data_IF_660002143028
#
_entry.id   IF_660002143028
#
_cell.length_a   1.000
_cell.length_b   1.000
_cell.length_c   1.000
_cell.angle_alpha   90.00
_cell.angle_beta   90.00
_cell.angle_gamma   90.00
#
_symmetry.space_group_name_H-M   'P 1'
#
loop_
_entity.id
_entity.type
_entity.pdbx_description
1 polymer ?
#
# COMPACT_ATOMS: atom_id res chain seq x y z
N UNK A 1 -15.05 -17.78 31.23
CA UNK A 1 -15.64 -16.79 30.66
C UNK A 1 -17.04 -16.30 31.43
N UNK A 2 -17.29 -16.80 32.46
CA UNK A 2 -18.49 -16.57 32.95
C UNK A 2 -18.33 -15.06 34.16
N UNK A 3 -16.71 -15.50 34.73
CA UNK A 3 -15.99 -14.71 35.51
C UNK A 3 -15.33 -13.07 35.07
N UNK A 4 -14.66 -13.56 33.80
CA UNK A 4 -14.02 -12.49 33.28
C UNK A 4 -15.42 -11.49 32.43
N UNK A 5 -16.58 -12.09 32.60
CA UNK A 5 -17.28 -10.95 31.72
C UNK A 5 -17.79 -10.01 33.09
N UNK A 6 -18.54 -10.83 33.93
CA UNK A 6 -18.74 -9.98 35.37
C UNK A 6 -17.80 -9.25 35.82
N UNK A 7 -16.57 -9.40 35.75
CA UNK A 7 -15.42 -8.77 36.29
C UNK A 7 -14.66 -7.58 35.53
N UNK A 8 -15.22 -7.55 33.91
CA UNK A 8 -15.18 -6.56 33.17
C UNK A 8 -15.96 -5.39 33.70
N UNK A 9 -17.62 -6.09 34.07
CA UNK A 9 -18.41 -5.12 34.32
C UNK A 9 -18.04 -4.53 35.74
N UNK A 10 -17.52 -5.00 36.90
CA UNK A 10 -17.27 -4.96 37.81
C UNK A 10 -16.12 -3.40 37.98
N UNK A 11 -15.01 -3.49 37.37
CA UNK A 11 -13.83 -2.68 37.24
C UNK A 11 -14.01 -1.90 35.85
N UNK A 12 -15.13 -1.55 35.33
CA UNK A 12 -15.35 -0.96 34.64
C UNK A 12 -14.10 0.54 33.50
N UNK A 13 -13.32 1.24 34.38
CA UNK A 13 -12.71 2.12 34.38
C UNK A 13 -11.20 1.57 33.79
N UNK A 14 -11.13 0.82 34.59
CA UNK A 14 -9.64 0.12 34.44
C UNK A 14 -9.52 -1.04 32.78
N UNK A 15 -10.93 -1.61 32.59
CA UNK A 15 -10.92 -2.51 31.78
C UNK A 15 -10.83 -1.39 30.46
N UNK A 16 -12.02 -0.04 30.65
CA UNK A 16 -11.55 0.95 29.13
C UNK A 16 -10.29 1.54 29.16
N UNK A 17 -9.53 1.44 29.98
CA UNK A 17 -8.02 2.03 30.01
C UNK A 17 -7.39 1.07 28.94
N UNK A 18 -7.67 0.00 29.46
CA UNK A 18 -6.75 -1.25 28.38
C UNK A 18 -7.58 -1.47 27.12
N UNK A 19 -8.42 -1.85 27.00
CA UNK A 19 -9.00 -1.90 25.91
C UNK A 19 -9.27 -0.28 24.90
N UNK A 20 -8.80 0.65 25.57
CA UNK A 20 -8.57 1.88 24.78
C UNK A 20 -7.25 2.11 24.31
N UNK A 21 -6.13 1.71 24.87
CA UNK A 21 -5.38 1.83 24.85
C UNK A 21 -4.82 0.68 23.56
N UNK A 22 -5.04 -0.88 23.70
CA UNK A 22 -5.37 -1.58 22.84
C UNK A 22 -5.80 -0.96 21.49
N UNK A 23 -7.26 -0.64 21.90
CA UNK A 23 -7.38 0.42 20.55
C UNK A 23 -6.61 0.91 19.52
N UNK A 24 -5.64 2.41 20.27
CA UNK A 24 -5.14 3.17 19.97
C UNK A 24 -3.99 2.58 19.36
N UNK A 25 -3.13 1.71 19.59
CA UNK A 25 -2.20 0.59 19.20
C UNK A 25 -2.46 -0.18 18.21
N UNK A 26 -3.88 -0.58 17.99
CA UNK A 26 -4.04 -1.29 16.76
C UNK A 26 -4.70 -0.40 15.89
N UNK A 27 -5.76 0.58 16.46
CA UNK A 27 -5.19 1.86 15.17
C UNK A 27 -4.82 2.17 14.75
N UNK A 28 -3.09 2.73 15.10
CA UNK A 28 -1.73 3.34 14.90
C UNK A 28 -1.88 2.06 13.64
N UNK A 29 -1.43 0.97 13.96
CA UNK A 29 -1.19 -0.04 13.39
C UNK A 29 -1.95 -0.28 11.99
N UNK A 30 -3.06 -0.29 12.03
CA UNK A 30 -4.07 -0.52 10.72
C UNK A 30 -4.00 0.33 10.06
N UNK A 31 -4.10 2.12 10.83
CA UNK A 31 -3.83 3.19 10.07
C UNK A 31 -2.44 3.22 8.69
N UNK A 32 -1.11 2.82 9.95
CA UNK A 32 -0.18 2.71 9.12
C UNK A 32 -0.15 1.41 8.42
N UNK A 33 -0.67 0.21 8.44
CA UNK A 33 -1.05 -0.39 7.30
C UNK A 33 -1.34 -0.26 5.91
N UNK A 34 -2.69 0.70 6.10
CA UNK A 34 -3.64 1.23 5.12
C UNK A 34 -2.52 2.20 4.61
N UNK A 35 -1.52 3.18 5.00
CA UNK A 35 -0.68 4.21 4.58
C UNK A 35 0.03 3.11 3.46
N UNK A 36 0.87 2.01 4.05
CA UNK A 36 1.74 1.14 3.36
C UNK A 36 1.54 1.00 2.62
N UNK A 37 0.15 0.36 2.31
CA UNK A 37 -0.18 -0.58 1.08
C UNK A 37 -0.53 0.43 0.09
N UNK A 38 -1.34 1.67 0.04
CA UNK A 38 -1.63 2.71 -0.71
C UNK A 38 -0.39 3.20 -1.03
N UNK A 39 0.62 3.82 -0.38
CA UNK A 39 1.42 4.36 -1.04
C UNK A 39 2.31 3.36 -1.95
N UNK A 40 2.19 1.55 -1.55
CA UNK A 40 2.93 1.16 -2.17
C UNK A 40 2.43 0.42 -3.62
N UNK A 41 0.98 0.50 -3.65
CA UNK A 41 -0.26 0.63 -4.49
C UNK A 41 0.36 1.91 -5.64
N UNK A 42 0.07 3.14 -5.33
CA UNK A 42 0.51 4.15 -5.75
C UNK A 42 1.88 4.01 -6.99
N UNK A 43 2.70 3.78 -6.19
CA UNK A 43 4.00 3.18 -7.24
C UNK A 43 4.25 2.67 -8.18
N UNK A 44 2.99 1.54 -8.32
CA UNK A 44 2.96 0.11 -8.92
C UNK A 44 1.41 -0.24 -9.87
N UNK A 45 0.38 0.82 -9.62
CA UNK A 45 -0.96 0.69 -10.01
C UNK A 45 -1.26 0.48 -11.64
N UNK A 46 0.08 1.01 -12.30
CA UNK A 46 -0.35 1.75 -13.73
C UNK A 46 0.41 0.03 -14.17
N UNK A 47 1.32 -0.41 -13.77
CA UNK A 47 2.33 -1.70 -14.11
C UNK A 47 1.25 -2.83 -13.84
N UNK A 48 0.30 -2.96 -12.89
CA UNK A 48 -0.30 -4.27 -12.62
C UNK A 48 -1.42 -4.21 -13.40
N UNK A 49 -1.62 -3.32 -14.36
CA UNK A 49 -3.05 -3.02 -15.30
C UNK A 49 -2.89 -3.93 -16.80
N UNK A 50 -1.21 -3.86 -16.71
CA UNK A 50 -0.95 -4.50 -17.75
C UNK A 50 -1.29 -6.08 -17.63
N UNK A 51 -1.24 -6.42 -17.09
CA UNK A 51 -1.47 -7.54 -17.09
C UNK A 51 -0.40 -9.09 -17.57
N UNK A 52 1.12 -7.84 -16.98
CA UNK A 52 2.42 -8.33 -17.87
C UNK A 52 2.91 -9.69 -17.46
N UNK A 53 3.84 -10.22 -17.86
CA UNK A 53 4.48 -11.70 -16.94
C UNK A 53 6.15 -10.81 -17.15
N UNK A 54 6.70 -10.55 -18.30
CA UNK A 54 8.33 -9.61 -18.27
C UNK A 54 8.22 -8.36 -18.92
N UNK A 55 9.36 -7.40 -18.58
CA UNK A 55 9.65 -6.28 -19.36
C UNK A 55 10.70 -6.02 -19.77
N UNK A 56 10.97 -6.00 -21.45
CA UNK A 56 12.99 -5.67 -21.82
C UNK A 56 12.69 -4.27 -21.30
N UNK A 57 13.90 -4.26 -20.99
CA UNK A 57 14.95 -2.88 -20.80
C UNK A 57 16.68 -2.98 -21.10
N UNK A 58 17.06 -1.66 -21.63
CA UNK A 58 18.75 -1.97 -21.82
C UNK A 58 19.03 -2.37 -20.59
N UNK A 59 20.38 -3.30 -20.85
CA UNK A 59 21.41 -4.28 -20.28
C UNK A 59 21.88 -3.30 -19.11
N UNK A 60 22.09 -1.92 -19.43
CA UNK A 60 23.27 -0.84 -18.28
C UNK A 60 21.97 0.14 -17.83
N UNK A 61 20.71 -0.06 -17.93
CA UNK A 61 19.95 0.26 -17.31
C UNK A 61 19.34 0.12 -15.54
N UNK A 62 20.05 -1.18 -15.19
CA UNK A 62 20.07 -1.37 -13.94
C UNK A 62 18.46 -1.44 -13.20
N UNK A 63 17.39 -2.29 -14.35
CA UNK A 63 16.32 -1.87 -14.34
C UNK A 63 15.49 -1.15 -13.93
N UNK A 64 16.30 0.05 -14.14
CA UNK A 64 15.44 1.72 -13.90
C UNK A 64 15.14 1.84 -15.52
N UNK A 65 13.47 1.70 -15.45
CA UNK A 65 12.55 2.29 -16.71
C UNK A 65 13.01 3.38 -17.44
N UNK A 66 13.43 4.95 -16.59
CA UNK A 66 14.14 5.73 -17.03
C UNK A 66 14.88 6.26 -16.98
N UNK A 67 16.08 5.38 -17.04
CA UNK A 67 17.50 4.96 -17.43
C UNK A 67 17.58 3.71 -18.58
N UNK A 68 16.48 3.53 -19.25
CA UNK A 68 16.64 2.71 -19.74
C UNK A 68 16.18 3.25 -20.97
N UNK A 69 17.08 3.26 -22.26
CA UNK A 69 16.70 4.11 -23.95
C UNK A 69 17.29 3.10 -24.70
N UNK A 70 16.45 2.63 -25.77
CA UNK A 70 17.10 1.65 -26.60
C UNK A 70 16.00 2.37 -28.13
N UNK A 71 16.73 2.17 -29.23
CA UNK A 71 16.27 2.36 -30.60
C UNK A 71 14.92 1.26 -30.71
N UNK A 72 13.73 2.01 -31.13
CA UNK A 72 12.57 1.10 -31.29
C UNK A 72 12.57 -0.04 -31.95
N UNK A 73 13.25 -0.19 -33.25
CA UNK A 73 13.83 -0.81 -34.04
C UNK A 73 14.20 -2.66 -33.53
N UNK A 74 15.10 -2.21 -32.02
CA UNK A 74 15.29 -3.60 -31.74
C UNK A 74 14.19 -4.42 -31.12
N UNK A 75 12.86 -4.26 -31.43
CA UNK A 75 11.93 -4.85 -31.14
C UNK A 75 11.73 -5.89 -32.19
N UNK A 76 11.91 -5.82 -33.08
CA UNK A 76 11.72 -6.48 -34.31
C UNK A 76 12.76 -7.92 -34.25
N UNK A 77 13.85 -7.92 -32.98
CA UNK A 77 14.49 -9.13 -32.96
C UNK A 77 14.15 -9.72 -31.69
N UNK A 78 13.32 -9.12 -30.99
CA UNK A 78 12.98 -9.71 -30.00
C UNK A 78 11.11 -10.52 -30.15
N UNK A 79 11.23 -11.86 -30.10
CA UNK A 79 10.65 -13.11 -30.12
C UNK A 79 10.07 -13.16 -28.72
N UNK A 80 8.28 -13.06 -29.09
CA UNK A 80 7.38 -13.11 -28.07
C UNK A 80 6.02 -13.14 -28.74
N UNK A 81 5.02 -13.62 -28.14
CA UNK A 81 3.50 -14.18 -28.66
C UNK A 81 3.12 -12.97 -28.69
N UNK A 82 2.96 -12.10 -27.78
CA UNK A 82 2.51 -10.77 -26.97
C UNK A 82 3.76 -9.98 -26.73
N UNK A 83 3.73 -8.39 -27.28
CA UNK A 83 4.84 -7.15 -27.39
C UNK A 83 3.96 -6.00 -27.60
N UNK A 84 4.35 -5.39 -26.71
CA UNK A 84 4.06 -4.15 -27.21
C UNK A 84 5.15 -2.85 -26.67
N UNK A 85 5.54 -1.58 -27.75
CA UNK A 85 5.85 -1.03 -27.25
C UNK A 85 5.69 -0.07 -25.91
N UNK A 86 6.80 0.77 -25.22
CA UNK A 86 6.19 2.02 -23.73
C UNK A 86 7.35 2.73 -23.28
N UNK A 87 6.79 3.45 -23.81
CA UNK A 87 7.69 4.85 -22.84
C UNK A 87 7.28 5.50 -22.03
N UNK A 88 8.20 6.01 -21.17
CA UNK A 88 7.54 6.45 -19.92
C UNK A 88 8.76 7.82 -20.18
N UNK A 89 7.85 8.56 -18.90
CA UNK A 89 8.73 10.23 -18.79
C UNK A 89 8.05 10.72 -17.81
N UNK A 90 8.63 11.02 -16.89
CA UNK A 90 8.31 11.97 -15.62
C UNK A 90 8.08 13.38 -16.31
N UNK A 91 7.12 14.05 -16.14
CA UNK A 91 6.75 15.75 -16.59
C UNK A 91 5.75 16.02 -15.68
N UNK A 92 5.45 17.85 -15.96
CA UNK A 92 4.65 18.35 -15.70
C UNK A 92 4.00 19.48 -16.56
N UNK A 93 2.36 19.10 -16.18
CA UNK A 93 1.47 19.70 -16.80
C UNK A 93 0.26 21.03 -15.81
N UNK A 94 -0.07 21.80 -16.71
CA UNK A 94 -1.21 22.60 -15.91
C UNK A 94 -2.76 22.56 -17.35
N UNK A 95 -3.56 23.20 -16.23
CA UNK A 95 -4.19 23.44 -16.95
C UNK A 95 -4.59 24.46 -17.48
N UNK A 96 -3.77 25.77 -17.34
CA UNK A 96 -3.45 26.66 -17.84
C UNK A 96 -2.25 27.81 -17.52
N UNK A 97 -2.14 28.86 -17.89
CA UNK A 97 -1.01 29.42 -17.68
C UNK A 97 -0.81 29.75 -16.14
N UNK A 98 -1.62 29.98 -15.37
CA UNK A 98 -1.25 30.62 -14.53
C UNK A 98 -1.33 29.54 -13.31
N UNK A 99 -2.18 28.42 -13.65
CA UNK A 99 -2.40 26.81 -13.29
C UNK A 99 -1.75 26.45 -12.07
N UNK A 100 -2.23 25.44 -11.30
CA UNK A 100 -1.39 24.69 -10.60
C UNK A 100 -0.40 23.71 -11.02
N UNK A 101 1.19 23.60 -11.20
CA UNK A 101 1.51 22.67 -11.63
C UNK A 101 1.29 21.22 -10.86
N UNK A 102 1.21 20.19 -11.59
CA UNK A 102 0.75 18.93 -11.49
C UNK A 102 2.04 18.27 -12.22
N UNK A 103 2.68 17.34 -10.94
CA UNK A 103 3.51 16.10 -11.41
C UNK A 103 2.87 14.81 -12.14
N UNK A 104 2.71 14.43 -12.82
CA UNK A 104 2.45 13.36 -13.77
C UNK A 104 3.28 12.38 -14.34
N UNK A 105 3.10 10.99 -14.48
CA UNK A 105 3.77 10.31 -15.17
C UNK A 105 3.51 9.93 -16.71
N UNK A 106 4.03 10.49 -18.10
CA UNK A 106 3.54 10.21 -19.23
C UNK A 106 3.98 8.87 -19.41
N UNK A 107 3.02 8.45 -20.28
CA UNK A 107 3.10 6.97 -20.59
C UNK A 107 2.53 6.92 -22.01
N UNK A 108 3.83 6.84 -22.87
CA UNK A 108 3.44 6.17 -24.39
C UNK A 108 2.91 4.92 -24.62
N UNK A 109 2.15 4.68 -25.51
CA UNK A 109 1.58 2.92 -25.90
C UNK A 109 0.92 3.88 -26.97
N UNK A 110 1.03 2.46 -27.76
CA UNK A 110 -0.09 1.98 -28.95
C UNK A 110 -1.74 2.12 -28.25
N UNK A 111 -2.77 2.88 -28.59
CA UNK A 111 -3.66 3.11 -28.31
C UNK A 111 -4.85 1.73 -28.45
N UNK A 112 -3.71 0.50 -29.27
CA UNK A 112 -5.34 -0.12 -29.73
C UNK A 112 -4.14 -2.11 -29.09
N UNK A 113 -2.95 -1.53 -28.30
CA UNK A 113 -2.46 -2.52 -27.68
C UNK A 113 -3.20 -3.12 -26.60
N UNK A 114 -2.44 -4.70 -25.94
CA UNK A 114 -2.68 -4.71 -24.61
C UNK A 114 -2.63 -3.66 -23.42
N UNK A 115 -1.42 -2.86 -23.45
CA UNK A 115 -0.99 -1.63 -22.54
C UNK A 115 -2.43 -0.82 -22.50
N UNK A 116 -3.21 -0.99 -23.19
CA UNK A 116 -4.22 0.16 -23.34
C UNK A 116 -5.36 -0.21 -21.84
N UNK A 117 -5.24 1.34 -21.19
CA UNK A 117 -5.98 1.02 -20.15
C UNK A 117 -7.63 1.51 -20.25
N UNK A 118 -8.24 0.46 -19.29
CA UNK A 118 -9.48 0.63 -18.55
C UNK A 118 -9.94 2.04 -18.56
N UNK A 119 -10.94 2.11 -19.50
CA UNK A 119 -11.00 3.68 -19.62
C UNK A 119 -12.45 3.57 -18.16
N UNK A 120 -12.93 4.64 -17.97
CA UNK A 120 -14.23 4.99 -16.89
C UNK A 120 -15.35 5.72 -17.39
N UNK A 121 -14.38 6.78 -18.14
CA UNK A 121 -15.52 7.78 -18.98
C UNK A 121 -14.37 8.23 -20.24
N UNK A 122 -15.06 9.13 -21.41
CA UNK A 122 -14.70 9.34 -22.40
C UNK A 122 -14.31 8.67 -23.50
N UNK A 123 -13.51 8.14 -24.10
CA UNK A 123 -12.84 7.56 -25.19
C UNK A 123 -11.19 7.52 -25.24
N UNK A 124 -10.97 6.50 -25.90
CA UNK A 124 -8.46 6.28 -26.17
C UNK A 124 -9.01 7.22 -27.09
N UNK A 125 -7.63 7.51 -27.22
CA UNK A 125 -6.47 8.44 -27.95
C UNK A 125 -6.70 8.34 -29.53
N UNK A 126 -7.12 8.84 -30.22
CA UNK A 126 -7.04 8.18 -31.77
C UNK A 126 -5.89 8.98 -32.52
N UNK A 127 -5.19 9.79 -32.30
CA UNK A 127 -4.27 10.47 -32.71
C UNK A 127 -3.13 11.86 -31.62
N UNK A 128 -2.04 12.25 -31.95
CA UNK A 128 -1.18 12.55 -31.45
C UNK A 128 -2.08 13.54 -31.08
N UNK A 129 -1.85 14.49 -29.58
CA UNK A 129 -2.31 15.93 -29.04
C UNK A 129 -3.37 15.37 -28.29
N UNK A 130 -3.38 13.98 -28.62
CA UNK A 130 -4.58 13.65 -27.39
C UNK A 130 -4.12 12.57 -26.00
N UNK A 131 -4.87 12.74 -25.11
CA UNK A 131 -4.39 12.14 -23.65
C UNK A 131 -5.73 11.34 -23.16
N UNK A 132 -5.29 10.28 -22.33
CA UNK A 132 -6.38 9.86 -21.41
C UNK A 132 -6.00 10.11 -20.15
N UNK A 133 -6.01 10.82 -19.20
CA UNK A 133 -5.32 10.65 -18.05
C UNK A 133 -6.55 10.21 -16.70
N UNK A 134 -5.80 9.83 -15.57
CA UNK A 134 -6.19 9.10 -14.29
C UNK A 134 -7.14 9.93 -13.54
N UNK A 135 -8.57 9.56 -13.38
CA UNK A 135 -9.76 10.19 -12.78
C UNK A 135 -9.22 11.54 -11.64
N UNK A 136 -8.43 10.57 -11.00
CA UNK A 136 -7.64 11.34 -9.64
C UNK A 136 -7.88 12.63 -9.69
N UNK A 137 -7.04 13.30 -11.16
CA UNK A 137 -7.29 14.42 -11.93
C UNK A 137 -8.14 15.16 -11.95
N UNK A 138 -9.40 14.36 -11.90
CA UNK A 138 -10.81 15.07 -12.05
C UNK A 138 -10.42 15.95 -10.64
N UNK A 139 -10.76 14.54 -10.07
CA UNK A 139 -11.42 14.43 -8.10
C UNK A 139 -10.16 15.67 -7.69
N UNK A 140 -9.07 15.74 -7.73
CA UNK A 140 -7.87 16.68 -7.24
C UNK A 140 -8.07 18.09 -7.38
N UNK A 141 -8.28 18.27 -9.21
CA UNK A 141 -7.50 19.36 -9.86
C UNK A 141 -8.55 19.90 -10.48
N UNK A 142 -9.82 19.62 -10.37
CA UNK A 142 -11.55 19.69 -11.71
C UNK A 142 -11.35 19.74 -12.91
N UNK A 143 -10.24 19.09 -13.39
CA UNK A 143 -10.05 18.63 -14.67
C UNK A 143 -11.28 17.85 -15.47
N UNK A 144 -11.61 18.03 -16.81
CA UNK A 144 -12.94 17.57 -17.50
C UNK A 144 -12.22 17.02 -18.73
N UNK A 145 -13.05 16.44 -19.38
CA UNK A 145 -13.19 15.85 -21.14
C UNK A 145 -13.32 17.23 -21.75
N UNK A 146 -12.20 17.34 -22.72
CA UNK A 146 -12.21 18.62 -23.34
C UNK A 146 -11.52 19.46 -23.23
N UNK A 147 -10.68 19.67 -21.65
CA UNK A 147 -9.89 20.38 -21.40
C UNK A 147 -8.19 20.07 -22.01
N UNK A 148 -7.49 20.94 -21.71
CA UNK A 148 -6.17 20.89 -22.59
C UNK A 148 -4.83 21.32 -21.53
N UNK A 149 -4.16 20.24 -21.32
CA UNK A 149 -2.96 19.99 -20.62
C UNK A 149 -1.66 20.97 -21.25
N UNK A 150 -1.20 21.84 -20.74
CA UNK A 150 -0.19 22.26 -21.43
C UNK A 150 0.98 21.84 -20.63
N UNK A 151 1.87 20.77 -21.19
CA UNK A 151 2.81 20.41 -20.81
C UNK A 151 4.22 20.74 -20.92
N UNK A 152 5.28 21.13 -20.01
CA UNK A 152 6.28 21.91 -20.15
C UNK A 152 7.12 21.41 -21.67
N UNK A 153 7.81 22.08 -22.29
CA UNK A 153 8.92 21.35 -23.15
C UNK A 153 8.36 21.56 -24.61
N UNK A 154 6.94 21.78 -24.75
CA UNK A 154 6.34 21.41 -26.23
C UNK A 154 5.16 22.61 -26.25
N UNK A 155 4.91 23.17 -27.41
CA UNK A 155 4.24 24.38 -27.56
C UNK A 155 2.57 24.12 -27.99
N UNK A 156 2.37 22.91 -27.58
CA UNK A 156 1.32 22.86 -28.02
C UNK A 156 0.16 21.87 -26.80
N UNK A 157 -0.79 21.58 -26.43
CA UNK A 157 -0.84 21.60 -25.59
C UNK A 157 -1.87 19.80 -25.77
N UNK A 158 -1.99 18.94 -24.75
CA UNK A 158 -2.78 17.72 -24.81
C UNK A 158 -4.14 17.67 -24.18
N UNK A 159 -5.14 17.45 -25.51
CA UNK A 159 -6.27 17.48 -25.11
C UNK A 159 -6.51 16.11 -24.31
N UNK A 160 -7.33 16.56 -23.14
CA UNK A 160 -8.31 14.70 -22.41
C UNK A 160 -9.13 14.64 -22.87
N UNK A 161 -9.11 13.37 -24.02
CA UNK A 161 -10.34 12.90 -24.09
C UNK A 161 -10.81 11.43 -23.48
N UNK A 162 -10.43 11.33 -21.93
CA UNK A 162 -11.19 10.11 -21.77
C UNK A 162 -10.41 10.12 -19.95
N UNK A 163 -10.77 9.19 -19.14
CA UNK A 163 -10.17 9.07 -17.70
C UNK A 163 -10.39 7.81 -17.32
N UNK A 164 -9.40 7.34 -17.20
CA UNK A 164 -9.26 5.90 -16.68
C UNK A 164 -9.35 5.90 -15.21
N UNK A 165 -9.73 4.71 -14.65
CA UNK A 165 -9.73 4.09 -13.34
C UNK A 165 -8.19 3.98 -12.51
N UNK A 166 -7.94 4.87 -11.36
CA UNK A 166 -6.73 4.71 -10.64
C UNK A 166 -5.43 4.52 -11.16
N UNK A 167 -4.92 5.25 -12.00
CA UNK A 167 -4.00 5.13 -12.84
C UNK A 167 -2.52 5.97 -11.86
N UNK A 168 -1.70 5.14 -11.57
CA UNK A 168 -0.33 5.84 -11.01
C UNK A 168 0.98 5.51 -10.64
N UNK A 169 2.00 5.93 -11.25
CA UNK A 169 3.32 5.15 -11.41
C UNK A 169 4.15 6.24 -10.35
N UNK A 170 5.15 5.62 -9.70
CA UNK A 170 5.97 6.42 -8.60
C UNK A 170 5.17 7.32 -8.06
N UNK A 171 3.90 7.14 -7.73
CA UNK A 171 3.20 8.17 -6.66
C UNK A 171 2.51 9.04 -7.40
N UNK A 172 2.76 9.61 -9.09
CA UNK A 172 2.05 10.14 -9.71
C UNK A 172 1.38 9.68 -10.69
N UNK A 173 -0.06 10.68 -10.88
CA UNK A 173 -1.32 10.55 -11.64
C UNK A 173 -0.27 10.04 -13.27
N UNK A 174 -0.98 9.08 -14.03
CA UNK A 174 -0.58 8.41 -15.31
C UNK A 174 -1.46 9.50 -16.46
N UNK A 175 -0.52 10.04 -17.33
CA UNK A 175 -0.98 10.47 -18.43
C UNK A 175 -0.75 9.97 -19.69
N UNK A 176 -1.47 9.17 -20.20
CA UNK A 176 -1.46 8.12 -21.65
C UNK A 176 -1.54 8.78 -22.59
N UNK A 177 -0.47 8.81 -23.25
CA UNK A 177 -0.49 9.86 -24.87
C UNK A 177 -0.26 8.61 -25.88
N UNK A 178 0.05 8.86 -27.03
CA UNK A 178 1.08 8.24 -28.21
C UNK A 178 2.46 8.23 -27.70
N UNK A 179 3.42 7.40 -28.57
CA UNK A 179 4.31 7.10 -28.24
C UNK A 179 5.17 8.66 -28.91
N UNK A 180 4.66 8.89 -30.31
CA UNK A 180 4.41 10.31 -30.77
C UNK A 180 4.54 11.27 -30.01
N UNK A 181 3.71 11.82 -29.21
CA UNK A 181 3.98 13.16 -28.07
C UNK A 181 4.65 12.75 -26.97
N UNK A 182 4.82 11.53 -26.87
CA UNK A 182 6.04 11.33 -25.66
C UNK A 182 7.39 11.57 -26.49
N UNK A 183 7.70 11.40 -27.17
CA UNK A 183 8.87 11.85 -28.31
C UNK A 183 9.36 13.47 -28.41
N UNK A 184 7.76 14.19 -28.89
CA UNK A 184 7.67 15.77 -28.62
C UNK A 184 8.34 16.26 -27.72
N UNK A 185 7.81 15.78 -26.36
CA UNK A 185 7.92 16.30 -24.93
C UNK A 185 9.31 15.87 -24.51
N UNK A 186 10.11 14.69 -25.09
CA UNK A 186 11.24 14.49 -24.73
C UNK A 186 12.54 15.37 -25.49
N UNK A 187 12.16 15.91 -26.72
CA UNK A 187 13.05 15.74 -27.24
C UNK A 187 12.76 17.42 -28.00
N UNK A 188 11.82 18.11 -27.95
CA UNK A 188 11.54 19.51 -28.72
C UNK A 188 12.45 20.78 -27.98
N UNK A 189 12.98 20.51 -26.54
CA UNK A 189 13.67 21.51 -25.94
C UNK A 189 15.04 21.38 -26.39
N UNK A 190 15.59 20.40 -27.25
CA UNK A 190 16.44 20.09 -28.08
C UNK A 190 16.86 20.62 -29.58
N UNK A 191 15.81 20.99 -29.55
CA UNK A 191 15.61 21.63 -31.13
C UNK A 191 16.11 21.16 -32.28
N UNK A 192 16.25 19.49 -32.23
CA UNK A 192 16.39 18.43 -33.15
C UNK A 192 15.43 17.20 -32.44
N UNK A 193 14.45 16.58 -33.06
CA UNK A 193 13.68 15.36 -32.83
C UNK A 193 14.79 14.20 -33.43
N UNK A 194 14.94 13.19 -32.80
CA UNK A 194 16.18 12.45 -33.72
C UNK A 194 15.61 11.66 -34.58
N UNK A 195 16.23 11.17 -35.53
CA UNK A 195 15.91 10.33 -36.73
C UNK A 195 15.30 9.20 -37.07
N UNK A 196 15.43 8.22 -35.16
CA UNK A 196 15.05 7.05 -35.16
C UNK A 196 14.30 7.38 -33.95
N UNK A 197 13.22 6.42 -33.64
CA UNK A 197 12.77 6.47 -32.58
C UNK A 197 13.17 5.56 -31.12
N UNK A 198 12.98 6.27 -30.01
CA UNK A 198 13.79 5.70 -28.79
C UNK A 198 12.84 4.87 -28.01
N UNK A 199 12.59 4.38 -26.83
CA UNK A 199 11.49 3.92 -25.83
C UNK A 199 12.24 2.97 -24.61
N UNK A 200 11.48 3.33 -24.00
CA UNK A 200 12.01 2.47 -22.50
C UNK A 200 11.77 1.51 -22.66
N UNK A 201 10.93 0.42 -22.33
CA UNK A 201 10.66 -0.61 -22.73
C UNK A 201 9.99 -1.01 -23.24
N UNK A 202 10.10 -2.72 -23.42
CA UNK A 202 9.17 -3.50 -24.23
C UNK A 202 8.50 -4.41 -23.11
N UNK A 203 7.24 -4.18 -22.95
CA UNK A 203 6.43 -4.90 -22.13
C UNK A 203 5.68 -6.42 -22.55
N UNK A 204 5.98 -7.55 -22.29
CA UNK A 204 5.24 -8.93 -22.58
C UNK A 204 4.33 -9.58 -21.85
N UNK A 205 3.47 -10.25 -22.49
CA UNK A 205 2.66 -11.10 -22.01
C UNK A 205 2.93 -12.54 -22.64
N UNK A 206 3.18 -13.51 -21.48
CA UNK A 206 3.85 -14.99 -22.29
C UNK A 206 5.30 -14.86 -21.85
N UNK A 207 6.37 -15.97 -22.14
CA UNK A 207 7.46 -16.01 -22.70
C UNK A 207 8.60 -15.17 -23.70
N UNK A 208 9.34 -15.02 -23.46
CA UNK A 208 10.63 -14.26 -24.55
C UNK A 208 11.42 -15.39 -25.07
N UNK A 209 11.18 -15.57 -26.39
CA UNK A 209 12.44 -16.86 -26.69
C UNK A 209 13.57 -16.31 -26.96
N UNK A 210 14.02 -15.28 -27.50
CA UNK A 210 14.60 -14.35 -27.64
C UNK A 210 14.99 -12.92 -27.56
N UNK A 211 15.87 -12.49 -27.00
CA UNK A 211 16.66 -10.90 -26.34
C UNK A 211 17.87 -10.73 -26.92
N UNK A 212 17.83 -9.33 -27.57
CA UNK A 212 19.20 -9.00 -28.23
C UNK A 212 20.15 -8.82 -26.68
N UNK A 213 21.26 -8.95 -27.24
CA UNK A 213 22.46 -9.04 -26.37
C UNK A 213 22.34 -7.53 -24.94
N UNK A 214 21.99 -6.71 -26.09
CA UNK A 214 21.99 -5.49 -25.27
C UNK A 214 21.11 -4.71 -24.26
N UNK A 215 20.19 -5.73 -24.13
CA UNK A 215 18.69 -6.03 -23.76
C UNK A 215 18.39 -6.63 -22.75
N UNK A 216 17.74 -6.38 -21.83
CA UNK A 216 17.21 -7.81 -20.86
C UNK A 216 16.09 -8.12 -20.51
N UNK A 217 15.40 -9.29 -20.21
CA UNK A 217 14.15 -9.54 -19.76
C UNK A 217 14.46 -9.98 -18.62
N UNK A 218 13.29 -8.92 -17.58
CA UNK A 218 13.00 -9.36 -16.56
C UNK A 218 11.22 -9.48 -15.91
N UNK A 219 11.43 -10.15 -14.94
CA UNK A 219 10.00 -10.32 -14.19
C UNK A 219 9.14 -9.02 -14.12
N UNK A 220 8.00 -8.83 -14.37
CA UNK A 220 7.36 -7.96 -13.89
C UNK A 220 7.22 -7.43 -12.28
N UNK A 221 7.28 -9.04 -11.47
CA UNK A 221 7.32 -8.76 -9.95
C UNK A 221 9.14 -8.09 -9.48
N UNK A 222 10.25 -8.25 -10.22
CA UNK A 222 11.34 -7.76 -9.94
C UNK A 222 11.40 -6.32 -10.49
N UNK A 223 11.30 -5.91 -11.71
CA UNK A 223 10.67 -5.05 -12.43
C UNK A 223 10.24 -3.57 -11.43
N UNK A 224 8.72 -4.42 -10.48
CA UNK A 224 8.02 -3.02 -9.57
C UNK A 224 9.14 -3.06 -8.68
N UNK A 225 9.92 -4.48 -7.71
CA UNK A 225 10.76 -3.85 -6.54
C UNK A 225 11.94 -3.18 -6.91
N UNK A 226 12.22 -3.00 -8.47
CA UNK A 226 13.93 -2.30 -8.58
C UNK A 226 13.07 -0.61 -9.06
N UNK A 227 11.92 -0.32 -8.37
CA UNK A 227 10.89 0.78 -8.91
C UNK A 227 11.93 1.90 -7.65
N UNK A 228 12.53 3.01 -8.07
CA UNK A 228 13.29 3.42 -7.44
C UNK A 228 12.77 3.91 -6.08
N UNK A 229 13.25 3.42 -4.76
CA UNK A 229 12.29 3.96 -3.32
C UNK A 229 10.86 2.66 -3.19
N UNK A 230 10.62 1.85 -4.05
CA UNK A 230 9.68 1.02 -3.70
C UNK A 230 10.15 0.44 -2.41
N UNK A 231 10.83 -0.88 -2.90
CA UNK A 231 11.34 -1.76 -1.82
C UNK A 231 12.14 -1.25 -0.51
N UNK A 232 12.54 -0.29 -0.74
CA UNK A 232 13.08 0.65 0.72
C UNK A 232 11.97 1.07 1.61
N UNK A 233 10.82 1.65 0.56
CA UNK A 233 9.72 1.87 1.48
C UNK A 233 8.53 1.02 2.30
N UNK A 234 8.67 -0.41 1.76
CA UNK A 234 7.88 -1.51 1.95
C UNK A 234 8.58 -2.26 2.84
N UNK A 235 9.85 -2.47 2.82
CA UNK A 235 10.65 -2.90 4.07
C UNK A 235 10.70 -1.85 5.24
N UNK A 236 10.75 -0.54 4.90
CA UNK A 236 11.10 -0.30 6.17
C UNK A 236 9.41 0.30 6.81
N UNK A 237 8.19 0.36 6.56
CA UNK A 237 6.53 0.33 6.61
C UNK A 237 6.72 -0.81 7.27
N UNK A 238 7.59 -2.00 6.85
CA UNK A 238 6.90 -3.52 7.16
C UNK A 238 7.94 -3.58 8.75
N UNK A 239 8.73 -3.35 9.25
CA UNK A 239 9.11 -2.97 9.59
C UNK A 239 9.08 -2.11 11.14
N UNK A 240 8.55 -1.15 10.98
CA UNK A 240 7.82 0.03 11.64
C UNK A 240 5.98 -1.23 12.06
N UNK A 241 5.85 -1.85 11.33
CA UNK A 241 4.14 -2.00 11.92
C UNK A 241 4.40 -3.03 12.46
N UNK A 242 5.68 -4.37 12.33
CA UNK A 242 6.10 -5.05 13.33
C UNK A 242 7.06 -4.70 14.57
N UNK A 243 7.55 -3.47 14.18
CA UNK A 243 7.92 -3.40 16.09
C UNK A 243 6.75 -2.39 16.94
N UNK A 244 5.67 -1.98 15.87
CA UNK A 244 4.66 -1.49 17.01
C UNK A 244 3.69 -2.49 17.39
N UNK A 245 3.62 -3.82 16.85
CA UNK A 245 2.80 -5.08 17.07
C UNK A 245 3.84 -5.47 18.59
N UNK A 246 4.83 -5.41 18.43
CA UNK A 246 5.90 -5.61 19.34
C UNK A 246 5.69 -4.67 21.00
N UNK A 247 5.68 -3.80 20.26
CA UNK A 247 5.34 -2.55 21.78
C UNK A 247 4.16 -2.63 22.04
N UNK A 248 3.15 -3.16 21.12
CA UNK A 248 2.04 -3.04 21.81
C UNK A 248 1.86 -4.72 23.01
N UNK A 249 2.22 -5.78 22.10
CA UNK A 249 2.44 -6.76 22.75
C UNK A 249 3.22 -6.60 24.50
N UNK A 250 4.19 -6.12 24.30
CA UNK A 250 5.00 -5.41 25.83
C UNK A 250 3.94 -4.42 26.60
N UNK A 251 3.27 -3.78 25.99
CA UNK A 251 2.59 -2.70 27.08
C UNK A 251 0.85 -3.92 27.65
N UNK A 252 0.70 -4.44 26.79
CA UNK A 252 -0.45 -5.18 27.05
C UNK A 252 0.08 -6.03 28.16
N UNK A 253 1.24 -6.96 28.02
CA UNK A 253 1.65 -7.54 29.06
C UNK A 253 1.33 -7.05 30.41
N UNK A 254 2.55 -5.98 30.31
CA UNK A 254 3.10 -5.27 31.72
C UNK A 254 0.95 -4.88 32.39
N UNK A 255 0.60 -4.39 31.29
CA UNK A 255 -0.66 -4.20 32.19
C UNK A 255 -1.51 -5.02 32.27
N UNK A 256 -2.01 -6.54 31.74
CA UNK A 256 -2.23 -7.82 32.22
C UNK A 256 -1.61 -8.08 33.43
N UNK A 257 -0.09 -7.92 33.61
CA UNK A 257 0.59 -8.45 34.71
C UNK A 257 0.39 -7.35 36.25
N UNK A 258 0.19 -6.01 36.25
CA UNK A 258 0.00 -5.30 36.75
C UNK A 258 -1.87 -5.56 37.02
N UNK A 259 -2.69 -6.32 36.82
CA UNK A 259 -3.89 -6.18 36.59
C UNK A 259 -4.02 -7.76 37.46
N UNK A 260 -3.28 -8.41 37.22
CA UNK A 260 -2.59 -9.83 37.51
C UNK A 260 -2.32 -9.66 39.01
N UNK A 261 -1.59 -8.86 39.56
CA UNK A 261 -0.95 -9.41 40.55
C UNK A 261 -2.06 -8.30 41.77
N UNK A 262 -2.49 -7.08 41.34
CA UNK A 262 -3.57 -6.58 42.18
C UNK A 262 -4.52 -7.00 42.63
N UNK A 263 -4.80 -8.21 41.68
CA UNK A 263 -5.85 -9.10 42.01
C UNK A 263 -5.52 -10.45 42.58
N UNK A 264 -4.09 -10.47 43.17
CA UNK A 264 -3.52 -11.72 43.93
C UNK A 264 -4.20 -11.74 45.66
N UNK A 265 -4.85 -11.15 45.96
CA UNK A 265 -5.95 -11.51 47.19
C UNK A 265 -7.00 -12.20 46.59
N UNK A 266 -7.63 -11.52 45.61
CA UNK A 266 -8.76 -12.60 45.10
C UNK A 266 -8.49 -13.87 44.71
N UNK A 267 -7.46 -14.14 43.85
CA UNK A 267 -6.84 -15.18 43.36
C UNK A 267 -6.60 -16.31 44.87
N UNK A 268 -5.92 -15.93 45.49
CA UNK A 268 -5.51 -16.58 46.86
C UNK A 268 -6.78 -17.13 47.59
N UNK A 269 -7.97 -16.03 47.67
CA UNK A 269 -9.42 -16.14 48.70
C UNK A 269 -9.88 -17.79 47.38
N UNK A 270 -9.81 -17.73 46.29
CA UNK A 270 -10.67 -18.45 45.20
C UNK A 270 -9.51 -20.03 45.04
N UNK A 271 -8.52 -19.59 45.50
CA UNK A 271 -7.24 -20.78 45.31
C UNK A 271 -7.80 -21.85 46.97
N UNK A 272 -7.89 -20.60 48.03
CA UNK A 272 -8.33 -21.41 49.35
C UNK A 272 -10.00 -21.89 49.08
N UNK A 273 -10.47 -21.57 48.72
CA UNK A 273 -11.63 -22.49 48.67
C UNK A 273 -11.69 -23.54 47.23
N UNK A 274 -10.43 -23.94 46.92
CA UNK A 274 -9.96 -25.24 45.99
C UNK A 274 -10.19 -24.88 44.31
N UNK A 275 -10.36 -23.65 44.52
CA UNK A 275 -10.46 -23.66 42.96
C UNK A 275 -8.85 -24.03 41.98
N UNK A 276 -8.60 -24.54 41.11
CA UNK A 276 -7.26 -25.17 40.59
C UNK A 276 -6.95 -23.33 40.09
N UNK A 277 -5.54 -23.60 40.12
CA UNK A 277 -4.56 -22.31 39.78
C UNK A 277 -4.57 -22.36 37.42
N UNK A 278 -5.07 -23.64 37.37
CA UNK A 278 -5.20 -23.34 35.65
C UNK A 278 -6.71 -22.97 35.37
N UNK A 279 -7.94 -23.04 36.33
CA UNK A 279 -8.64 -22.27 36.04
C UNK A 279 -8.79 -21.10 36.01
N UNK A 280 -8.07 -20.27 36.82
CA UNK A 280 -7.77 -18.89 37.14
C UNK A 280 -7.17 -18.64 35.84
N UNK A 281 -5.78 -19.22 35.41
CA UNK A 281 -5.20 -18.93 34.06
C UNK A 281 -5.83 -18.88 33.35
N UNK A 282 -6.92 -20.07 33.12
CA UNK A 282 -7.39 -19.85 31.69
C UNK A 282 -8.74 -18.43 31.84
N UNK A 283 -8.91 -17.99 33.15
CA UNK A 283 -9.81 -17.05 32.94
C UNK A 283 -9.03 -15.70 32.25
N UNK A 284 -8.22 -15.62 32.52
CA UNK A 284 -6.87 -14.33 32.77
C UNK A 284 -6.83 -14.51 31.30
N UNK A 285 -6.53 -15.40 30.18
CA UNK A 285 -5.96 -15.90 29.12
C UNK A 285 -7.22 -15.46 28.38
N UNK A 286 -8.75 -16.45 28.11
CA UNK A 286 -9.99 -15.42 28.32
C UNK A 286 -10.50 -14.04 27.97
N UNK A 287 -10.26 -13.34 29.59
CA UNK A 287 -10.16 -12.15 29.57
C UNK A 287 -9.38 -11.35 28.50
N UNK A 288 -7.72 -11.19 28.73
CA UNK A 288 -7.17 -10.78 27.47
C UNK A 288 -6.98 -11.09 26.25
N UNK A 289 -7.81 -12.01 26.07
CA UNK A 289 -8.17 -12.58 24.81
C UNK A 289 -9.54 -11.62 24.20
N UNK A 290 -10.79 -11.50 25.13
CA UNK A 290 -11.83 -10.59 24.83
C UNK A 290 -11.55 -9.31 24.81
N UNK A 291 -10.59 -8.82 25.39
CA UNK A 291 -10.11 -7.18 25.46
C UNK A 291 -9.10 -6.93 24.14
N UNK A 292 -8.26 -7.83 23.57
CA UNK A 292 -8.03 -7.62 22.57
C UNK A 292 -8.82 -7.93 21.18
N UNK A 293 -9.67 -8.68 21.58
CA UNK A 293 -10.58 -8.62 20.52
C UNK A 293 -11.36 -7.14 19.97
N UNK A 294 -11.85 -6.65 21.36
CA UNK A 294 -12.46 -5.70 21.42
C UNK A 294 -11.74 -4.60 20.64
N UNK A 295 -10.45 -4.54 21.62
CA UNK A 295 -9.48 -2.71 21.15
C UNK A 295 -9.48 -3.16 19.44
N UNK A 296 -9.12 -4.25 18.99
CA UNK A 296 -9.11 -4.62 17.72
C UNK A 296 -10.37 -4.38 16.72
N UNK A 297 -11.37 -4.74 17.07
CA UNK A 297 -12.74 -4.42 16.60
C UNK A 297 -12.77 -3.14 16.32
N UNK A 298 -12.38 -2.51 17.67
CA UNK A 298 -13.02 -1.02 17.50
C UNK A 298 -12.02 0.21 16.76
N UNK A 299 -11.23 -0.71 17.11
CA UNK A 299 -9.34 0.00 16.13
C UNK A 299 -10.01 -0.44 14.52
N UNK A 300 -10.43 -1.20 13.97
CA UNK A 300 -10.70 -1.45 12.98
C UNK A 300 -12.00 -0.78 12.02
N UNK A 301 -12.91 -0.59 13.39
CA UNK A 301 -14.32 0.56 12.49
C UNK A 301 -13.88 1.65 13.21
N UNK A 302 -12.37 2.16 13.68
CA UNK A 302 -12.69 4.00 13.63
C UNK A 302 -11.58 3.73 12.04
N UNK A 303 -10.60 2.82 11.58
CA UNK A 303 -10.12 3.04 10.77
C UNK A 303 -10.64 3.12 9.58
N UNK A 304 -11.78 2.20 9.40
CA UNK A 304 -12.82 1.97 8.35
C UNK A 304 -13.28 4.02 8.36
N UNK A 305 -13.97 4.32 9.37
CA UNK A 305 -14.29 5.81 9.75
C UNK A 305 -13.44 6.65 8.99
N UNK A 306 -12.34 6.17 9.28
CA UNK A 306 -10.67 7.73 9.13
C UNK A 306 -10.54 7.32 7.38
N UNK A 307 -10.94 6.02 7.04
CA UNK A 307 -10.58 5.73 5.05
C UNK A 307 -11.90 6.88 4.59
N UNK A 308 -13.42 6.89 5.09
CA UNK A 308 -14.09 7.78 4.40
C UNK A 308 -14.08 8.96 4.36
N UNK A 309 -13.16 9.32 5.56
CA UNK A 309 -12.82 11.24 5.77
C UNK A 309 -11.99 11.58 5.12
N UNK A 310 -10.47 11.00 4.67
CA UNK A 310 -9.20 11.08 3.93
C UNK A 310 -9.60 11.84 2.95
N UNK A 311 -8.55 12.85 2.43
CA UNK A 311 -8.38 13.01 1.14
C UNK A 311 -8.38 12.48 0.40
N UNK A 312 -8.83 12.65 -1.40
CA UNK A 312 -8.03 11.57 -2.23
C UNK A 312 -6.68 11.51 -2.38
N UNK A 313 -6.03 12.60 -1.76
CA UNK A 313 -4.10 13.11 -1.85
C UNK A 313 -3.86 12.07 -0.93
N UNK A 314 -4.63 11.27 -0.03
CA UNK A 314 -3.79 10.59 0.84
C UNK A 314 -3.85 8.84 0.44
N UNK A 315 -2.72 8.14 0.56
CA UNK A 315 -2.95 7.14 -0.29
C UNK A 315 -2.69 6.27 0.85
N UNK A 316 -4.58 6.26 1.06
CA UNK A 316 -4.64 4.76 2.24
C UNK A 316 -5.43 4.49 1.01
N UNK A 317 -5.59 2.49 1.22
CA UNK A 317 -5.78 1.73 0.51
C UNK A 317 -6.57 0.76 1.98
N UNK A 318 -7.36 0.17 2.04
CA UNK A 318 -7.84 -1.10 2.84
C UNK A 318 -7.95 -2.40 1.96
N UNK A 319 -7.19 -2.81 2.50
CA UNK A 319 -7.00 -4.71 1.75
C UNK A 319 -7.45 -5.25 3.09
N UNK A 320 -8.00 -6.33 3.15
CA UNK A 320 -9.11 -7.44 4.06
C UNK A 320 -7.51 -8.34 4.59
N UNK A 321 -6.59 -8.66 3.62
CA UNK A 321 -6.13 -9.87 3.83
C UNK A 321 -5.01 -9.44 4.95
N UNK A 322 -4.31 -7.99 4.54
CA UNK A 322 -3.43 -7.67 5.56
C UNK A 322 -3.80 -7.06 6.88
N UNK A 323 -5.37 -6.90 6.79
CA UNK A 323 -6.01 -5.87 7.76
C UNK A 323 -6.65 -7.05 9.18
N UNK A 324 -6.60 -8.09 8.50
CA UNK A 324 -6.56 -9.44 9.13
C UNK A 324 -6.30 -10.05 9.86
N UNK A 325 -4.93 -10.26 8.84
CA UNK A 325 -3.44 -10.46 9.44
C UNK A 325 -2.71 -10.03 10.47
N UNK A 326 -2.63 -8.69 10.48
CA UNK A 326 -2.01 -7.74 11.12
C UNK A 326 -3.12 -7.95 12.60
N UNK A 327 -4.40 -8.01 12.17
CA UNK A 327 -5.39 -7.80 13.40
C UNK A 327 -5.04 -9.28 14.47
N UNK A 328 -5.16 -10.30 13.92
CA UNK A 328 -4.44 -11.72 14.09
C UNK A 328 -3.41 -11.49 14.70
N UNK A 329 -1.76 -11.11 14.56
CA UNK A 329 -1.07 -10.63 15.29
C UNK A 329 -1.16 -10.14 16.16
N UNK A 330 -1.88 -8.90 16.41
CA UNK A 330 -1.82 -8.01 17.39
C UNK A 330 -2.81 -9.19 18.49
N UNK A 331 -3.57 -9.63 18.60
CA UNK A 331 -4.33 -10.38 19.23
C UNK A 331 -3.49 -11.49 19.83
N UNK A 332 -3.03 -12.42 18.88
CA UNK A 332 -1.99 -13.49 19.39
C UNK A 332 -0.99 -13.18 20.66
N UNK A 333 -0.29 -11.89 19.91
CA UNK A 333 0.77 -11.33 20.90
C UNK A 333 0.11 -10.92 21.91
N UNK A 334 -1.30 -10.12 22.57
CA UNK A 334 -1.47 -9.22 23.79
C UNK A 334 -1.61 -10.98 24.75
N UNK A 335 -2.24 -11.80 23.89
CA UNK A 335 -2.67 -13.35 24.33
C UNK A 335 -1.16 -13.99 24.79
N UNK A 336 -0.38 -14.05 23.94
CA UNK A 336 1.25 -13.91 24.59
C UNK A 336 1.73 -13.55 25.36
N UNK A 337 1.58 -12.27 25.40
CA UNK A 337 2.29 -11.31 26.57
C UNK A 337 0.85 -11.64 27.97
N UNK A 338 0.23 -12.22 28.37
CA UNK A 338 -0.68 -12.64 29.11
C UNK A 338 -0.55 -13.53 29.76
N UNK A 339 0.46 -14.85 28.91
CA UNK A 339 0.47 -15.93 29.38
C UNK A 339 2.15 -15.84 30.55
N UNK A 340 3.12 -14.06 30.06
CA UNK A 340 3.79 -13.80 31.31
C UNK A 340 2.99 -13.87 32.63
N UNK A 341 1.79 -13.24 32.46
CA UNK A 341 1.23 -13.12 34.06
C UNK A 341 0.66 -14.50 34.60
N UNK A 342 0.56 -15.39 34.21
CA UNK A 342 0.08 -16.78 34.88
C UNK A 342 0.76 -17.31 35.53
N UNK A 343 2.61 -16.72 35.58
CA UNK A 343 3.30 -17.11 36.48
C UNK A 343 2.79 -16.33 37.74
N UNK A 344 2.78 -15.15 37.54
CA UNK A 344 2.44 -14.64 38.74
C UNK A 344 1.46 -14.93 39.98
N UNK A 345 0.53 -15.50 38.85
CA UNK A 345 -0.95 -16.25 39.27
C UNK A 345 -0.34 -17.68 40.26
N UNK A 346 0.21 -18.14 39.88
CA UNK A 346 0.94 -19.15 40.44
C UNK A 346 1.66 -18.91 41.48
N UNK A 347 2.36 -18.27 41.67
CA UNK A 347 3.15 -17.60 43.14
C UNK A 347 1.98 -17.04 43.92
N UNK A 348 0.91 -16.61 43.54
CA UNK A 348 -0.17 -16.64 45.29
C UNK A 348 -0.42 -17.47 46.22
N UNK A 349 0.04 -17.09 47.58
CA UNK A 349 -0.36 -17.78 48.64
C UNK A 349 -1.40 -18.10 49.17
N UNK A 350 -2.85 -18.84 49.07
CA UNK A 350 -3.18 -18.52 49.69
C UNK A 350 -3.98 -17.74 51.25
N UNK A 351 -2.27 -18.47 51.83
CA UNK A 351 -2.56 -17.95 53.56
C UNK A 351 -2.38 -16.36 53.72
N UNK A 352 -1.57 -15.68 52.71
CA UNK A 352 -1.68 -14.52 52.82
C UNK A 352 -2.25 -13.76 52.16
N UNK A 353 -2.90 -14.20 51.84
CA UNK A 353 -4.87 -13.56 50.94
C UNK A 353 -5.49 -13.33 52.22
N UNK A 354 -5.56 -14.36 53.12
CA UNK A 354 -6.69 -14.00 54.34
C UNK A 354 -6.02 -13.39 55.43
N UNK A 355 -5.19 -13.02 55.41
CA UNK A 355 -4.27 -12.11 56.84
C UNK A 355 -4.11 -10.41 55.83
#
# INVERSE_FOLDING_TARGET
>A
MFLAYKEIMHSKARYLLITGLLFLLAYLVFFLTGLSYGLAQDNRLAVDAWSADQIILASDSNHVLGKSNFEADLVNEITADQKALFSEMPGVVKLDEEGEKINVAFFGIQGDEFLKPDLVAGKMFDAPGQGVVDLTMKDQYGLEIGDSLQVANIDHPIKVVGFTKSQRFSVAPVVFTSLEDLKEIRYSDLGQLPEKDFINAVVIRGQTNHVPEDLEAISIEDFIQDIPGYRAQVVTFNFMIGFLIVIAAVVVGIFIYVLTMQKAPIFGVMKAQGIATSYIAKSVLGQSFLLASLGVAFALLATLASAYLLPAAVPFALTWEYFLLVGILIIIAAVMAALFSVRAIAKVDPLEAMA
#
